data_IF_752746554392
#
_entry.id   IF_752746554392
#
_cell.length_a   1.000
_cell.length_b   1.000
_cell.length_c   1.000
_cell.angle_alpha   90.00
_cell.angle_beta   90.00
_cell.angle_gamma   90.00
#
_symmetry.space_group_name_H-M   'P 1'
#
loop_
_entity.id
_entity.type
_entity.pdbx_description
1 polymer ?
#
# COMPACT_ATOMS: atom_id res chain seq x y z
N UNK A 1 -9.77 4.94 -28.38
CA UNK A 1 -8.94 3.64 -27.81
C UNK A 1 -9.64 3.89 -26.37
N UNK A 2 -9.82 2.38 -25.91
CA UNK A 2 -10.21 2.33 -24.72
C UNK A 2 -9.12 2.04 -23.41
N UNK A 3 -8.61 3.00 -22.31
CA UNK A 3 -7.19 2.41 -21.98
C UNK A 3 -8.00 1.55 -20.92
N UNK A 4 -7.09 0.50 -21.04
CA UNK A 4 -7.20 -0.56 -19.68
C UNK A 4 -6.66 0.42 -18.32
N UNK A 5 -7.32 0.55 -17.21
CA UNK A 5 -6.78 1.25 -16.04
C UNK A 5 -6.59 0.01 -14.84
N UNK A 6 -5.41 -0.21 -13.80
CA UNK A 6 -5.41 -1.39 -13.00
C UNK A 6 -6.41 0.21 -11.67
N UNK A 7 -7.05 -0.87 -11.08
CA UNK A 7 -7.55 -0.10 -9.91
C UNK A 7 -7.38 -1.09 -8.57
N UNK A 8 -6.88 -0.94 -7.72
CA UNK A 8 -6.62 -1.61 -6.38
C UNK A 8 -7.59 -1.61 -5.33
N UNK A 9 -7.94 -2.84 -5.06
CA UNK A 9 -8.97 -2.69 -4.13
C UNK A 9 -8.95 -2.80 -3.08
N UNK A 10 -9.39 -2.44 -1.71
CA UNK A 10 -9.65 -2.26 -0.08
C UNK A 10 -8.16 -1.91 0.03
N UNK A 11 -7.91 -2.45 1.26
CA UNK A 11 -6.00 -2.11 2.06
C UNK A 11 -5.04 -2.96 1.11
N UNK A 12 -5.32 -2.78 0.10
CA UNK A 12 -3.73 -3.44 -1.03
C UNK A 12 -3.11 -2.12 -1.61
N UNK A 13 -1.88 -2.68 -2.05
CA UNK A 13 -0.98 -1.60 -2.37
C UNK A 13 -0.54 -1.97 -3.72
N UNK A 14 -0.34 -2.03 -4.75
CA UNK A 14 0.52 -2.32 -6.19
C UNK A 14 1.99 -1.55 -6.21
N UNK A 15 2.77 -2.65 -6.23
CA UNK A 15 4.52 -2.54 -6.55
C UNK A 15 5.52 -2.45 -7.85
N UNK A 16 5.90 -1.94 -7.99
CA UNK A 16 6.93 -2.39 -8.92
C UNK A 16 8.13 -2.58 -8.63
N UNK A 17 8.80 -3.97 -8.15
CA UNK A 17 10.08 -4.16 -7.81
C UNK A 17 11.40 -3.26 -8.37
N UNK A 18 12.13 -2.99 -7.96
CA UNK A 18 13.61 -2.84 -8.87
C UNK A 18 13.80 -4.19 -9.22
N UNK A 19 14.36 -4.04 -10.75
CA UNK A 19 15.52 -5.04 -11.00
C UNK A 19 16.67 -5.03 -10.55
N UNK A 20 16.96 -4.30 -9.80
CA UNK A 20 18.73 -5.09 -8.84
C UNK A 20 18.59 -4.99 -7.79
N UNK A 21 18.48 -6.54 -7.74
CA UNK A 21 19.07 -7.68 -6.92
C UNK A 21 18.73 -6.82 -5.12
N UNK A 22 18.01 -7.23 -4.16
CA UNK A 22 18.38 -7.81 -2.73
C UNK A 22 19.32 -7.11 -1.88
N UNK A 23 19.78 -5.99 -2.09
CA UNK A 23 20.17 -5.19 -1.37
C UNK A 23 19.41 -3.85 -1.18
N UNK A 24 19.10 -3.93 0.00
CA UNK A 24 18.58 -2.38 0.66
C UNK A 24 19.94 -1.30 0.50
N UNK A 25 20.21 -0.50 -0.46
CA UNK A 25 21.09 0.29 -0.79
C UNK A 25 20.35 1.77 0.33
N UNK A 26 19.43 1.65 1.13
CA UNK A 26 18.88 2.24 1.83
C UNK A 26 19.40 2.32 3.32
N UNK A 27 20.61 2.09 3.58
CA UNK A 27 21.37 1.93 5.21
C UNK A 27 21.04 1.38 6.45
N UNK A 28 19.53 0.74 5.69
CA UNK A 28 18.98 0.42 6.81
C UNK A 28 19.45 -1.41 6.36
N UNK A 29 20.58 -1.95 6.89
CA UNK A 29 20.69 -3.43 7.48
C UNK A 29 19.71 -3.82 8.08
N UNK A 30 18.89 -5.14 7.34
CA UNK A 30 18.33 -6.24 8.12
C UNK A 30 19.25 -7.00 8.76
N UNK A 31 19.04 -7.99 9.79
CA UNK A 31 20.03 -8.41 10.69
C UNK A 31 19.69 -10.15 9.89
N UNK A 32 20.74 -10.41 9.54
CA UNK A 32 21.16 -11.63 8.76
C UNK A 32 20.28 -12.87 9.42
N UNK A 33 19.83 -13.30 10.78
CA UNK A 33 18.40 -14.17 10.87
C UNK A 33 17.40 -13.98 10.42
N UNK A 34 17.35 -12.45 9.81
CA UNK A 34 16.17 -12.17 9.13
C UNK A 34 15.63 -12.54 7.90
N UNK A 35 17.24 -12.25 7.27
CA UNK A 35 17.34 -12.48 5.40
C UNK A 35 16.88 -14.43 5.11
N UNK A 36 17.74 -15.07 6.05
CA UNK A 36 17.18 -16.60 5.86
C UNK A 36 15.74 -16.87 5.72
N UNK A 37 14.74 -16.41 6.44
CA UNK A 37 13.67 -16.82 6.84
C UNK A 37 12.19 -16.35 5.97
N UNK A 38 12.42 -14.49 5.74
CA UNK A 38 11.38 -14.50 5.45
C UNK A 38 11.74 -13.38 4.09
N UNK A 39 12.38 -13.70 2.86
CA UNK A 39 12.96 -12.66 1.99
C UNK A 39 11.84 -11.45 1.75
N UNK A 40 12.98 -10.40 2.20
CA UNK A 40 12.16 -8.56 2.18
C UNK A 40 12.70 -8.65 0.98
N UNK A 41 11.69 -7.60 0.36
CA UNK A 41 12.01 -7.43 -1.19
C UNK A 41 11.17 -5.86 -0.98
N UNK A 42 12.32 -4.96 -1.72
CA UNK A 42 12.22 -3.34 -2.05
C UNK A 42 11.35 -3.14 -3.54
N UNK A 43 10.38 -2.12 -3.13
CA UNK A 43 10.07 -1.55 -4.44
C UNK A 43 9.18 0.18 -4.13
N UNK A 44 8.90 0.54 -5.60
CA UNK A 44 8.26 1.56 -5.36
C UNK A 44 6.68 1.45 -5.64
N UNK A 45 6.01 2.09 -4.59
CA UNK A 45 4.55 1.84 -5.19
C UNK A 45 3.81 2.63 -6.46
N UNK A 46 3.19 2.20 -7.37
CA UNK A 46 2.70 2.69 -7.88
C UNK A 46 0.82 3.15 -7.84
N UNK A 47 0.33 2.07 -7.11
CA UNK A 47 -1.22 2.53 -6.89
C UNK A 47 -1.77 1.94 -5.59
N UNK A 48 -2.56 2.42 -4.79
CA UNK A 48 -3.60 2.51 -3.66
C UNK A 48 -4.66 2.22 -3.86
N UNK A 49 -5.19 1.00 -3.25
CA UNK A 49 -6.64 1.43 -2.55
C UNK A 49 -7.31 1.71 -2.10
N UNK A 50 -8.46 1.60 -1.36
CA UNK A 50 -9.28 3.39 -0.81
C UNK A 50 -8.94 2.70 0.73
N UNK A 51 -8.16 2.08 1.10
CA UNK A 51 -8.35 1.60 2.84
C UNK A 51 -9.22 0.67 3.36
N UNK A 52 -9.42 0.60 4.80
CA UNK A 52 -10.36 -0.35 5.41
C UNK A 52 -11.53 0.18 5.40
N UNK A 53 -12.91 -0.30 4.86
CA UNK A 53 -13.73 0.14 5.45
C UNK A 53 -14.27 0.07 6.63
N UNK A 54 -14.59 1.03 7.47
CA UNK A 54 -15.31 1.45 8.43
C UNK A 54 -17.37 1.78 8.25
N UNK A 55 -17.69 1.14 9.54
CA UNK A 55 -19.29 1.45 9.58
C UNK A 55 -19.10 3.14 10.78
N UNK A 56 -19.78 4.32 10.07
CA UNK A 56 -19.50 5.38 10.90
C UNK A 56 -20.70 4.99 12.15
N UNK A 57 -19.59 5.57 12.73
CA UNK A 57 -20.32 4.84 14.31
C UNK A 57 -21.34 6.13 14.70
N UNK A 58 -21.55 7.41 14.18
CA UNK A 58 -22.72 8.30 13.78
C UNK A 58 -23.55 7.88 13.47
N UNK A 59 -23.93 6.81 12.51
CA UNK A 59 -24.84 6.26 11.66
C UNK A 59 -25.58 5.15 12.88
N UNK A 60 -25.16 4.83 13.85
CA UNK A 60 -25.75 4.07 15.03
C UNK A 60 -26.48 4.89 15.38
N UNK A 61 -26.70 6.44 15.79
CA UNK A 61 -27.23 7.52 16.52
C UNK A 61 -28.26 7.95 16.35
N UNK A 62 -28.64 7.70 15.10
CA UNK A 62 -29.52 8.64 14.55
C UNK A 62 -30.98 7.50 14.21
N UNK A 63 -32.06 7.92 14.13
CA UNK A 63 -33.52 7.34 15.15
C UNK A 63 -33.84 6.03 13.92
N UNK A 64 -34.97 4.94 14.25
CA UNK A 64 -35.19 3.63 13.59
C UNK A 64 -35.77 4.38 12.43
N UNK A 65 -36.19 5.34 12.06
CA UNK A 65 -36.97 5.51 11.20
C UNK A 65 -35.96 6.41 10.05
N UNK A 66 -35.36 6.94 10.13
CA UNK A 66 -35.02 7.31 9.14
C UNK A 66 -33.85 6.26 8.35
N UNK A 67 -34.00 6.02 7.44
CA UNK A 67 -33.36 5.10 6.03
C UNK A 67 -32.45 5.72 5.45
N UNK A 68 -31.50 5.56 6.79
CA UNK A 68 -30.22 6.70 6.02
C UNK A 68 -29.24 5.15 5.51
N UNK A 69 -28.91 5.36 4.43
CA UNK A 69 -27.87 4.18 3.56
C UNK A 69 -26.78 3.92 4.80
N UNK A 70 -26.40 3.28 5.19
CA UNK A 70 -25.06 3.06 5.64
C UNK A 70 -24.04 4.01 5.18
N UNK A 71 -24.01 4.69 5.39
CA UNK A 71 -22.62 5.52 4.79
C UNK A 71 -21.15 4.61 5.55
N UNK A 72 -20.53 3.87 4.85
CA UNK A 72 -18.87 3.53 4.60
C UNK A 72 -18.17 4.77 4.84
N UNK A 73 -17.41 4.63 5.70
CA UNK A 73 -15.99 5.73 5.59
C UNK A 73 -14.82 4.35 5.41
N UNK A 74 -13.86 4.80 5.01
CA UNK A 74 -12.96 4.34 4.52
C UNK A 74 -11.64 5.17 6.11
N UNK A 75 -11.22 4.49 6.41
CA UNK A 75 -9.48 4.69 6.47
C UNK A 75 -8.88 4.69 5.77
N UNK A 76 -7.94 5.52 5.33
CA UNK A 76 -7.11 5.62 4.19
C UNK A 76 -5.76 5.02 4.48
N UNK A 77 -5.18 4.69 3.23
CA UNK A 77 -3.90 4.11 3.13
C UNK A 77 -3.17 5.13 3.91
N UNK A 78 -2.25 4.42 4.37
CA UNK A 78 -0.87 4.94 5.21
C UNK A 78 0.17 4.74 3.87
N UNK A 79 0.21 4.14 3.52
CA UNK A 79 1.21 3.88 2.08
C UNK A 79 0.51 5.15 0.89
N UNK A 80 1.19 5.45 0.35
CA UNK A 80 1.19 6.58 -0.81
C UNK A 80 2.28 6.32 -2.12
N UNK A 81 1.16 6.83 -3.50
CA UNK A 81 1.94 6.83 -4.47
C UNK A 81 2.97 7.13 -4.80
N UNK A 82 4.11 6.88 -5.04
CA UNK A 82 5.33 7.34 -4.99
C UNK A 82 6.36 6.73 -3.96
N UNK A 83 5.55 5.93 -3.17
CA UNK A 83 6.65 5.55 -1.72
C UNK A 83 7.50 4.42 -1.85
N UNK A 84 8.74 4.31 -1.71
CA UNK A 84 9.58 3.25 -1.76
C UNK A 84 9.45 2.32 -0.56
N UNK A 85 8.31 1.04 -0.31
CA UNK A 85 8.24 0.32 0.61
C UNK A 85 9.49 -1.00 0.74
N UNK A 86 9.75 -1.36 1.80
CA UNK A 86 9.94 -2.52 2.02
C UNK A 86 8.95 -3.86 2.92
N UNK A 87 9.19 -5.00 2.35
CA UNK A 87 7.68 -6.15 2.49
C UNK A 87 8.25 -6.96 2.66
N UNK A 88 7.38 -8.16 3.12
CA UNK A 88 7.73 -9.35 2.83
C UNK A 88 7.50 -10.22 1.82
N UNK A 89 8.42 -10.61 1.38
CA UNK A 89 7.65 -11.26 -0.26
C UNK A 89 6.78 -12.30 -0.22
N UNK A 90 6.93 -13.48 0.53
CA UNK A 90 5.68 -14.26 1.02
C UNK A 90 4.25 -13.61 1.10
N UNK A 91 3.94 -12.23 1.08
CA UNK A 91 2.55 -11.87 1.46
C UNK A 91 2.66 -11.09 -0.16
N UNK A 92 3.01 -11.08 -0.96
CA UNK A 92 3.05 -10.32 -2.63
C UNK A 92 2.49 -11.16 -3.37
N UNK A 93 1.66 -11.08 -4.19
CA UNK A 93 1.12 -11.72 -5.39
C UNK A 93 1.84 -10.93 -6.71
N UNK A 94 2.57 -11.81 -7.49
CA UNK A 94 3.19 -11.53 -8.49
C UNK A 94 1.81 -10.95 -9.96
N UNK A 95 2.21 -10.05 -10.37
CA UNK A 95 1.28 -9.65 -11.67
C UNK A 95 1.53 -8.82 -12.91
N UNK A 96 1.28 -9.96 -14.11
CA UNK A 96 1.85 -9.26 -15.14
C UNK A 96 0.79 -8.70 -15.85
N UNK A 97 0.74 -7.16 -16.17
CA UNK A 97 -0.06 -6.34 -16.74
C UNK A 97 0.62 -5.23 -18.17
N UNK A 98 0.31 -5.41 -19.53
CA UNK A 98 1.30 -5.03 -20.72
C UNK A 98 2.42 -5.30 -20.10
N UNK A 99 3.07 -6.42 -20.71
CA UNK A 99 4.07 -6.97 -20.27
C UNK A 99 5.48 -6.34 -18.88
N UNK A 100 4.39 -5.73 -18.26
CA UNK A 100 5.08 -5.35 -17.02
C UNK A 100 4.84 -6.60 -15.91
N UNK A 101 5.55 -6.25 -14.99
CA UNK A 101 5.39 -7.03 -13.59
C UNK A 101 5.43 -6.40 -12.27
N UNK A 102 4.23 -6.68 -11.49
CA UNK A 102 3.82 -5.86 -10.84
C UNK A 102 3.80 -6.76 -9.25
N UNK A 103 3.84 -5.98 -8.13
CA UNK A 103 3.39 -7.11 -6.88
C UNK A 103 2.40 -6.21 -6.41
N UNK A 104 1.35 -7.11 -5.78
CA UNK A 104 0.41 -6.83 -5.09
C UNK A 104 0.52 -7.57 -3.37
N UNK A 105 0.06 -6.70 -2.44
CA UNK A 105 0.11 -7.03 -1.29
C UNK A 105 -0.80 -6.15 -0.47
N UNK A 106 -1.04 -6.71 0.87
CA UNK A 106 -1.78 -5.81 1.95
C UNK A 106 -0.79 -4.86 2.23
N UNK A 107 -1.44 -3.40 3.03
CA UNK A 107 -0.49 -2.87 3.94
C UNK A 107 0.12 -3.84 4.47
N UNK A 108 -0.73 -4.15 5.52
CA UNK A 108 0.29 -4.82 6.54
C UNK A 108 1.70 -5.85 6.66
N UNK A 109 1.23 -6.06 5.66
CA UNK A 109 3.00 -7.17 4.89
C UNK A 109 3.86 -5.68 4.40
N UNK A 110 3.86 -4.91 4.23
CA UNK A 110 4.55 -3.47 4.28
C UNK A 110 5.61 -3.14 5.57
N UNK A 111 6.61 -3.28 5.81
CA UNK A 111 7.33 -2.95 6.92
C UNK A 111 7.79 -1.99 6.97
N UNK A 112 8.44 -0.90 6.19
CA UNK A 112 8.84 0.45 5.98
C UNK A 112 8.58 0.94 4.87
N UNK A 113 7.90 2.12 4.67
CA UNK A 113 7.74 2.95 3.87
C UNK A 113 9.07 4.69 3.88
N UNK A 114 9.41 4.40 2.72
CA UNK A 114 10.28 5.75 2.76
C UNK A 114 10.02 6.57 1.68
N UNK A 115 9.87 7.47 2.54
CA UNK A 115 9.38 8.93 1.43
C UNK A 115 10.20 10.28 1.57
N UNK A 116 10.79 10.68 0.25
CA UNK A 116 11.08 12.20 0.35
C UNK A 116 11.13 12.95 1.36
N UNK A 117 11.35 13.80 2.29
CA UNK A 117 10.32 14.53 2.74
C UNK A 117 10.80 15.85 2.05
N UNK A 118 10.01 16.72 1.58
CA UNK A 118 10.60 17.86 0.63
C UNK A 118 10.41 19.02 1.76
N UNK A 119 11.75 19.63 2.52
CA UNK A 119 11.64 20.53 3.11
C UNK A 119 11.11 21.56 2.98
N UNK A 120 9.83 21.97 3.03
CA UNK A 120 9.47 23.71 2.02
C UNK A 120 7.70 23.83 2.79
N UNK A 121 6.87 22.69 3.26
CA UNK A 121 5.20 22.75 3.47
C UNK A 121 5.15 23.65 4.94
N UNK A 122 5.66 24.46 5.27
CA UNK A 122 4.94 25.85 6.33
C UNK A 122 3.49 25.56 6.28
N UNK A 123 3.01 24.89 7.10
CA UNK A 123 1.88 25.26 7.62
C UNK A 123 1.24 26.71 7.11
N UNK A 124 0.23 27.07 6.13
CA UNK A 124 -0.03 28.17 6.06
C UNK A 124 -1.64 28.13 6.76
#
# INVERSE_FOLDING_TARGET
MSTKELIVIGDRVLLKIDDEEKRTEVGLYLPQTLQEKEEVVGGTIVKTGKGTPMVDPLSMTESPWKNDQVSLRYIPMEANVGDYALFLQKAAIEIEYNNEKYYILPQSAILVLIREQKEGEEIN
#
